data_IF_377598024560
#
_entry.id   IF_377598024560
#
_cell.length_a   1.000
_cell.length_b   1.000
_cell.length_c   1.000
_cell.angle_alpha   90.00
_cell.angle_beta   90.00
_cell.angle_gamma   90.00
#
_symmetry.space_group_name_H-M   'P 1'
#
loop_
_entity.id
_entity.type
_entity.pdbx_description
1 polymer ?
#
# COMPACT_ATOMS: atom_id res chain seq x y z
N UNK A 1 25.76 -9.26 1.18
CA UNK A 1 26.47 -7.91 0.01
C UNK A 1 26.35 -8.36 -1.56
N UNK A 2 26.25 -9.72 -1.88
CA UNK A 2 26.27 -10.39 -2.88
C UNK A 2 25.16 -10.40 -3.35
N UNK A 3 23.93 -10.99 -2.81
CA UNK A 3 22.34 -11.07 -3.05
C UNK A 3 21.42 -9.62 -3.20
N UNK A 4 21.81 -8.43 -2.07
CA UNK A 4 21.06 -7.47 -2.54
C UNK A 4 22.08 -6.52 -3.64
N UNK A 5 23.28 -6.79 -3.84
CA UNK A 5 23.96 -6.19 -5.03
C UNK A 5 23.14 -6.54 -6.56
N UNK A 6 22.89 -8.33 -6.55
CA UNK A 6 21.82 -8.78 -7.52
C UNK A 6 20.58 -8.51 -7.01
N UNK A 7 20.22 -8.16 -6.29
CA UNK A 7 18.28 -7.91 -6.65
C UNK A 7 18.30 -6.19 -7.08
N UNK A 8 19.64 -5.13 -6.63
CA UNK A 8 19.62 -3.97 -7.04
C UNK A 8 19.56 -4.02 -8.07
N UNK A 9 20.79 -5.34 -9.19
CA UNK A 9 20.93 -4.82 -10.64
C UNK A 9 19.99 -5.48 -11.42
N UNK A 10 18.88 -6.22 -10.90
CA UNK A 10 17.58 -7.10 -11.32
C UNK A 10 16.45 -5.86 -11.83
N UNK A 11 16.48 -4.50 -11.12
CA UNK A 11 16.22 -3.03 -11.02
C UNK A 11 16.26 -2.28 -11.41
N UNK A 12 17.67 -2.04 -11.97
CA UNK A 12 18.03 -1.21 -12.97
C UNK A 12 18.22 -1.60 -14.12
N UNK A 13 18.42 -2.87 -14.75
CA UNK A 13 18.50 -3.34 -16.04
C UNK A 13 16.96 -3.22 -16.97
N UNK A 14 17.13 -2.40 -17.79
CA UNK A 14 15.95 -1.98 -18.64
C UNK A 14 15.19 -2.99 -19.90
N UNK A 15 16.32 -4.10 -19.93
CA UNK A 15 16.04 -5.77 -20.62
C UNK A 15 15.81 -6.67 -19.46
N UNK A 16 14.16 -6.80 -19.82
CA UNK A 16 13.54 -7.84 -19.54
C UNK A 16 14.14 -9.51 -19.39
N UNK A 17 14.53 -9.79 -20.62
CA UNK A 17 15.31 -11.27 -20.32
C UNK A 17 16.73 -10.91 -19.57
N UNK A 18 17.66 -10.23 -19.15
CA UNK A 18 18.26 -10.06 -18.21
C UNK A 18 18.02 -9.82 -17.10
N UNK A 19 16.88 -9.07 -16.63
CA UNK A 19 16.71 -8.98 -15.75
C UNK A 19 15.83 -10.18 -15.01
N UNK A 20 15.04 -10.93 -15.88
CA UNK A 20 14.87 -12.35 -15.45
C UNK A 20 15.87 -13.38 -15.21
N UNK A 21 16.78 -13.42 -15.87
CA UNK A 21 17.70 -14.34 -15.65
C UNK A 21 18.51 -13.56 -14.22
N UNK A 22 18.95 -12.58 -14.05
CA UNK A 22 19.34 -11.72 -12.74
C UNK A 22 18.34 -11.85 -11.56
N UNK A 23 16.83 -12.22 -11.58
CA UNK A 23 16.09 -12.75 -11.17
C UNK A 23 16.44 -14.15 -10.65
N UNK A 24 16.03 -14.68 -11.58
CA UNK A 24 16.41 -16.73 -11.43
C UNK A 24 17.75 -16.88 -10.44
N UNK A 25 18.83 -15.80 -10.67
CA UNK A 25 20.19 -16.34 -10.32
C UNK A 25 20.02 -16.26 -8.85
N UNK A 26 19.31 -14.90 -8.44
CA UNK A 26 19.00 -14.38 -6.73
C UNK A 26 18.32 -15.33 -6.77
N UNK A 27 16.96 -16.09 -6.75
CA UNK A 27 16.23 -17.33 -6.37
C UNK A 27 17.07 -18.52 -6.23
N UNK A 28 17.86 -18.74 -7.39
CA UNK A 28 19.02 -19.84 -6.52
C UNK A 28 20.15 -19.51 -5.62
N UNK A 29 20.73 -18.40 -5.47
CA UNK A 29 21.32 -18.25 -4.43
C UNK A 29 20.58 -18.33 -3.17
N UNK A 30 19.44 -18.14 -3.30
CA UNK A 30 18.53 -17.75 -1.84
C UNK A 30 18.50 -19.61 -1.77
N UNK A 31 17.47 -20.24 -2.40
CA UNK A 31 16.73 -21.37 -2.13
C UNK A 31 18.17 -22.62 -2.08
N UNK A 32 19.33 -22.27 -2.85
CA UNK A 32 20.28 -23.35 -3.21
C UNK A 32 21.13 -23.51 -1.60
N UNK A 33 20.75 -22.46 -0.62
CA UNK A 33 22.05 -21.74 0.32
C UNK A 33 20.89 -22.66 1.33
N UNK A 34 19.41 -22.48 1.26
CA UNK A 34 18.81 -23.19 2.63
C UNK A 34 18.50 -25.05 2.01
N UNK A 35 18.92 -25.41 0.79
CA UNK A 35 18.90 -27.10 0.69
C UNK A 35 20.09 -27.23 1.07
N UNK A 36 21.47 -26.71 1.42
CA UNK A 36 22.43 -26.95 2.06
C UNK A 36 22.12 -27.06 3.47
N UNK A 37 21.64 -26.16 4.40
CA UNK A 37 21.71 -26.19 5.74
C UNK A 37 21.08 -27.57 5.96
N UNK A 38 19.98 -27.88 6.05
CA UNK A 38 18.91 -29.08 6.37
C UNK A 38 19.54 -30.45 5.86
N UNK A 39 20.91 -30.37 5.24
CA UNK A 39 21.54 -31.78 5.18
C UNK A 39 23.23 -31.38 5.65
N UNK A 40 23.44 -30.62 6.27
CA UNK A 40 24.99 -30.62 7.07
C UNK A 40 24.20 -30.41 8.80
N UNK A 41 22.92 -30.20 9.33
CA UNK A 41 23.00 -30.01 10.29
C UNK A 41 23.75 -28.97 11.11
N UNK A 42 24.32 -28.42 10.91
CA UNK A 42 25.84 -27.57 11.70
C UNK A 42 24.96 -26.12 11.59
N UNK A 43 24.99 -25.61 12.33
CA UNK A 43 25.06 -23.64 12.60
C UNK A 43 24.07 -23.22 11.37
N UNK A 44 23.52 -22.83 12.01
CA UNK A 44 22.82 -21.10 11.23
C UNK A 44 23.54 -20.52 10.38
N UNK A 45 23.23 -20.88 8.69
CA UNK A 45 23.68 -19.93 7.60
C UNK A 45 22.39 -19.54 7.50
N UNK A 46 22.42 -18.15 7.91
CA UNK A 46 20.96 -17.03 7.88
C UNK A 46 21.03 -16.96 6.28
N UNK A 47 20.27 -17.68 6.03
CA UNK A 47 19.79 -17.16 4.29
C UNK A 47 19.78 -15.79 4.23
N UNK A 48 19.61 -14.95 2.70
CA UNK A 48 19.75 -13.58 3.03
C UNK A 48 18.52 -13.48 2.36
N UNK A 49 17.95 -12.67 3.25
CA UNK A 49 16.64 -11.76 3.14
C UNK A 49 16.62 -10.35 2.99
N UNK A 50 16.10 -9.35 1.92
CA UNK A 50 16.16 -8.32 2.18
C UNK A 50 15.71 -7.10 3.07
N UNK A 51 15.87 -6.59 4.57
CA UNK A 51 15.21 -5.52 5.17
C UNK A 51 14.69 -4.71 4.68
N UNK A 52 13.20 -3.97 5.07
CA UNK A 52 12.72 -3.08 4.64
C UNK A 52 12.92 -1.91 4.28
N UNK A 53 14.81 -1.47 4.78
CA UNK A 53 15.68 -0.43 3.88
C UNK A 53 16.03 -0.99 2.63
N UNK A 54 16.30 -2.67 2.27
CA UNK A 54 16.56 -2.79 0.84
C UNK A 54 15.85 -2.83 -0.43
N UNK A 55 14.77 -2.84 0.39
CA UNK A 55 13.10 -3.20 -0.20
C UNK A 55 13.02 -1.39 -0.89
N UNK A 56 13.00 -0.66 -0.01
CA UNK A 56 12.78 1.21 -0.14
C UNK A 56 13.95 1.24 -1.14
N UNK A 57 15.02 0.87 -0.72
CA UNK A 57 16.41 1.36 -1.58
C UNK A 57 16.11 0.80 -3.13
N UNK A 58 15.56 -0.57 -2.85
CA UNK A 58 14.82 -0.83 -4.50
C UNK A 58 14.02 -0.35 -5.15
N UNK A 59 12.92 0.26 -4.36
CA UNK A 59 11.81 1.21 -5.27
C UNK A 59 12.33 2.33 -5.75
N UNK A 60 13.31 3.13 -5.12
CA UNK A 60 14.00 4.29 -4.96
C UNK A 60 14.67 4.03 -6.16
N UNK A 61 16.03 3.30 -6.44
CA UNK A 61 16.41 2.55 -7.94
C UNK A 61 15.58 2.55 -8.96
N UNK A 62 14.10 2.66 -9.22
CA UNK A 62 13.27 2.41 -9.68
C UNK A 62 12.91 3.70 -10.51
N UNK A 63 12.79 4.77 -9.66
CA UNK A 63 12.68 6.33 -9.89
C UNK A 63 11.62 6.67 -9.16
N UNK A 64 11.51 6.11 -7.72
CA UNK A 64 10.30 6.64 -6.76
C UNK A 64 10.87 7.58 -5.74
N UNK A 65 10.54 8.41 -5.51
CA UNK A 65 11.20 9.60 -4.66
C UNK A 65 10.62 9.11 -3.18
N UNK A 66 11.20 8.66 -2.32
CA UNK A 66 11.04 8.51 -0.97
C UNK A 66 9.69 8.87 -0.01
N UNK A 67 9.52 10.18 -0.56
CA UNK A 67 8.27 10.72 0.47
C UNK A 67 6.94 10.24 -0.32
N UNK A 68 7.11 9.75 -1.56
CA UNK A 68 5.99 9.58 -2.15
C UNK A 68 5.85 7.85 -2.24
N UNK A 69 6.73 7.06 -1.38
CA UNK A 69 6.83 5.44 -1.19
C UNK A 69 5.98 6.15 0.37
N UNK A 70 6.43 6.97 1.59
CA UNK A 70 5.60 7.40 2.47
C UNK A 70 5.02 8.42 3.06
N UNK A 71 4.08 8.35 1.82
CA UNK A 71 3.08 9.98 2.44
C UNK A 71 3.06 10.10 3.62
N UNK A 72 2.61 9.20 4.52
CA UNK A 72 1.85 9.29 5.72
C UNK A 72 2.34 9.41 6.98
N UNK A 73 3.21 10.90 7.48
CA UNK A 73 3.58 11.03 8.54
C UNK A 73 3.81 10.19 9.84
N UNK A 74 2.29 9.82 10.30
CA UNK A 74 2.69 9.34 11.25
C UNK A 74 2.60 8.19 10.86
N UNK A 75 3.52 6.82 9.93
CA UNK A 75 3.60 5.50 9.34
C UNK A 75 5.20 6.15 8.44
N UNK A 76 6.39 6.18 8.88
CA UNK A 76 7.76 6.39 8.50
C UNK A 76 8.42 4.61 8.99
N UNK A 77 9.16 4.65 8.15
CA UNK A 77 10.29 3.72 8.70
C UNK A 77 10.79 4.30 9.80
N UNK A 78 11.99 2.95 10.10
CA UNK A 78 13.14 3.86 11.45
C UNK A 78 14.25 4.22 10.58
N UNK A 79 14.62 4.37 9.30
CA UNK A 79 15.28 5.14 8.51
C UNK A 79 14.78 6.17 7.86
N UNK A 80 16.46 7.09 7.02
CA UNK A 80 15.56 8.22 6.47
C UNK A 80 16.29 7.95 5.16
N UNK A 81 15.67 8.68 4.21
CA UNK A 81 16.61 8.65 2.66
C UNK A 81 17.86 9.01 2.92
N UNK A 82 18.40 9.85 3.79
CA UNK A 82 19.83 9.90 3.87
C UNK A 82 20.53 8.49 4.28
N UNK A 83 20.13 7.98 5.09
CA UNK A 83 20.41 6.51 5.06
C UNK A 83 20.68 5.62 4.13
N UNK A 84 19.71 5.46 3.19
CA UNK A 84 19.29 4.59 2.09
C UNK A 84 20.96 5.21 1.14
N UNK A 85 20.54 6.96 0.65
CA UNK A 85 22.05 7.44 -0.25
C UNK A 85 23.52 6.88 0.32
N UNK A 86 23.78 7.28 1.74
CA UNK A 86 24.88 6.66 2.25
C UNK A 86 25.38 5.50 2.09
N UNK A 87 24.24 4.42 2.06
CA UNK A 87 24.52 2.94 1.62
C UNK A 87 24.86 2.51 0.63
N UNK A 88 24.02 3.68 -0.55
CA UNK A 88 24.66 3.14 -1.82
C UNK A 88 25.76 3.87 -2.69
N UNK A 89 26.05 5.28 -2.10
CA UNK A 89 27.14 5.94 -1.97
C UNK A 89 28.51 6.15 -1.77
N UNK A 90 28.45 4.90 -1.09
CA UNK A 90 29.74 4.05 -0.40
C UNK A 90 30.44 4.07 -1.74
N UNK A 91 29.97 3.77 -3.19
CA UNK A 91 30.78 4.56 -3.92
C UNK A 91 30.58 5.48 -4.84
N UNK A 92 31.04 6.37 -5.44
CA UNK A 92 30.75 7.63 -5.94
C UNK A 92 29.88 8.86 -5.81
N UNK A 93 30.28 9.80 -5.70
CA UNK A 93 29.78 11.23 -5.81
C UNK A 93 28.81 11.78 -6.58
N UNK A 94 27.40 11.68 -6.57
CA UNK A 94 26.61 12.82 -6.93
C UNK A 94 25.15 12.97 -6.51
N UNK A 95 25.34 14.51 -5.83
CA UNK A 95 24.05 14.89 -4.87
C UNK A 95 23.84 15.80 -6.06
N UNK A 96 22.76 15.81 -6.36
CA UNK A 96 21.88 16.87 -7.41
C UNK A 96 20.61 17.18 -6.72
N UNK A 97 20.18 18.31 -6.02
CA UNK A 97 18.99 18.95 -5.04
C UNK A 97 18.17 19.44 -5.98
N UNK A 98 17.20 18.66 -5.98
CA UNK A 98 15.99 18.75 -7.23
C UNK A 98 14.86 19.13 -6.35
N UNK A 99 15.17 20.39 -5.76
CA UNK A 99 13.63 21.38 -5.44
C UNK A 99 12.58 21.05 -5.63
N UNK A 100 11.89 20.18 -5.63
CA UNK A 100 10.26 19.78 -6.32
C UNK A 100 9.17 20.07 -5.48
N UNK A 101 7.85 21.41 -6.15
CA UNK A 101 7.10 21.77 -5.30
C UNK A 101 6.03 20.85 -5.59
N UNK A 102 5.44 20.62 -4.17
CA UNK A 102 4.17 19.67 -3.81
C UNK A 102 3.19 20.03 -5.32
N UNK A 103 3.47 19.18 -6.52
CA UNK A 103 2.42 18.73 -7.18
C UNK A 103 2.33 17.67 -7.72
N UNK A 104 0.78 16.51 -7.77
CA UNK A 104 0.99 15.49 -7.47
C UNK A 104 1.23 14.93 -8.84
N UNK A 105 2.86 14.44 -9.08
CA UNK A 105 3.39 13.98 -9.52
C UNK A 105 3.47 12.09 -9.42
N UNK A 106 3.24 11.38 -10.44
CA UNK A 106 3.34 9.71 -10.58
C UNK A 106 5.04 9.29 -9.90
N UNK A 107 4.82 8.30 -8.94
CA UNK A 107 5.64 7.75 -8.05
C UNK A 107 6.86 7.30 -9.28
N UNK A 108 6.48 7.38 -10.73
CA UNK A 108 7.69 6.61 -11.71
C UNK A 108 7.33 7.75 -12.67
N UNK A 109 8.69 8.28 -13.49
CA UNK A 109 8.91 8.97 -14.52
C UNK A 109 8.24 8.01 -15.52
N UNK A 110 8.73 6.28 -15.53
CA UNK A 110 8.20 5.26 -16.50
C UNK A 110 8.07 4.47 -16.25
N UNK A 111 6.62 3.58 -15.50
CA UNK A 111 6.52 2.60 -15.04
C UNK A 111 7.62 1.14 -15.57
N UNK A 112 8.48 0.55 -14.88
CA UNK A 112 9.27 -1.07 -15.04
C UNK A 112 8.22 -1.75 -14.71
N UNK A 113 6.99 -1.92 -15.29
CA UNK A 113 6.36 -2.79 -14.41
C UNK A 113 7.10 -4.36 -14.48
N UNK A 114 7.70 -4.89 -15.26
CA UNK A 114 8.60 -6.19 -14.72
C UNK A 114 9.29 -6.44 -14.03
N UNK A 115 10.51 -5.30 -13.77
CA UNK A 115 11.50 -4.86 -12.52
C UNK A 115 10.60 -5.07 -11.24
N UNK A 116 9.48 -4.37 -11.12
CA UNK A 116 8.81 -4.08 -10.16
C UNK A 116 7.82 -5.91 -9.82
N UNK A 117 7.31 -6.34 -11.08
CA UNK A 117 6.84 -7.75 -10.68
C UNK A 117 8.19 -8.92 -10.42
N UNK A 118 9.13 -8.35 -10.75
CA UNK A 118 10.17 -9.27 -10.21
C UNK A 118 10.91 -8.91 -8.40
N UNK A 119 10.40 -7.72 -8.13
CA UNK A 119 10.76 -7.53 -6.99
C UNK A 119 9.82 -8.35 -6.29
N UNK A 120 8.22 -8.07 -6.45
CA UNK A 120 6.87 -8.65 -6.16
C UNK A 120 7.49 -10.37 -5.46
N UNK A 121 7.82 -10.77 -6.88
CA UNK A 121 7.77 -12.44 -6.84
C UNK A 121 9.04 -13.03 -5.47
N UNK A 122 10.23 -11.83 -5.55
CA UNK A 122 11.20 -12.13 -4.86
C UNK A 122 11.04 -12.10 -3.49
N UNK A 123 10.34 -10.92 -2.86
CA UNK A 123 9.75 -10.47 -1.67
C UNK A 123 8.76 -11.60 -1.20
N UNK A 124 8.11 -12.47 -2.30
CA UNK A 124 6.47 -13.53 -2.20
C UNK A 124 7.09 -14.50 -1.88
N UNK A 125 8.92 -14.95 -2.14
CA UNK A 125 9.21 -16.26 -1.62
C UNK A 125 10.38 -15.68 -0.69
N UNK A 126 10.93 -14.83 -0.47
CA UNK A 126 11.36 -14.33 1.11
C UNK A 126 10.26 -14.25 2.07
N UNK A 127 9.08 -14.07 2.14
CA UNK A 127 7.66 -14.02 3.28
C UNK A 127 7.77 -15.65 3.03
N UNK A 128 7.59 -16.44 1.86
CA UNK A 128 7.39 -17.56 2.40
C UNK A 128 8.44 -18.89 3.59
N UNK A 129 9.15 -18.56 2.93
CA UNK A 129 10.18 -19.30 3.21
C UNK A 129 10.54 -18.92 4.86
N UNK A 130 10.36 -17.67 5.11
CA UNK A 130 11.06 -17.28 6.16
C UNK A 130 9.84 -16.19 6.80
N UNK A 131 8.43 -16.26 7.13
CA UNK A 131 7.03 -15.62 7.93
C UNK A 131 7.61 -14.43 8.83
N UNK A 132 8.46 -15.18 9.77
CA UNK A 132 8.76 -14.34 10.93
C UNK A 132 10.32 -13.43 10.53
N UNK A 133 10.47 -13.15 9.35
CA UNK A 133 11.56 -12.15 9.40
C UNK A 133 11.63 -10.73 9.25
N UNK A 134 10.40 -10.42 9.34
CA UNK A 134 10.01 -9.04 9.38
C UNK A 134 8.97 -9.12 10.60
N UNK A 135 9.07 -7.76 11.42
CA UNK A 135 8.40 -7.25 12.31
C UNK A 135 7.13 -7.15 12.05
N UNK A 136 6.04 -6.87 12.79
CA UNK A 136 4.43 -6.19 12.17
C UNK A 136 4.28 -5.01 11.67
N UNK A 137 5.34 -4.40 12.77
CA UNK A 137 5.69 -3.25 11.69
C UNK A 137 6.00 -3.21 10.22
N UNK A 138 7.10 -3.60 9.96
CA UNK A 138 7.51 -3.71 8.58
C UNK A 138 6.49 -4.02 7.63
N UNK A 139 5.94 -5.69 8.03
CA UNK A 139 4.88 -6.01 7.60
C UNK A 139 3.89 -4.95 7.04
N UNK A 140 3.22 -4.11 7.90
CA UNK A 140 2.34 -3.05 7.97
C UNK A 140 3.06 -1.76 6.68
N UNK A 141 4.19 -1.24 7.45
CA UNK A 141 5.16 -0.90 6.40
C UNK A 141 5.27 -1.38 4.85
N UNK A 142 5.06 -2.47 4.54
CA UNK A 142 5.42 -2.91 3.26
C UNK A 142 4.09 -3.39 2.66
N UNK A 143 2.68 -3.66 3.23
CA UNK A 143 1.40 -3.29 2.94
C UNK A 143 1.29 -2.11 1.98
N UNK A 144 1.22 -1.13 3.59
CA UNK A 144 1.25 0.29 2.50
C UNK A 144 2.14 0.76 1.58
N UNK A 145 3.51 0.33 1.48
CA UNK A 145 4.34 0.37 -0.01
C UNK A 145 3.80 -0.05 -0.76
N UNK A 146 3.00 -1.19 -0.96
CA UNK A 146 2.74 -2.13 -2.08
C UNK A 146 1.69 -1.50 -2.28
N UNK A 147 -0.13 -1.29 -1.30
CA UNK A 147 -1.01 -0.04 -1.58
C UNK A 147 -0.41 1.05 -2.44
N UNK A 148 0.38 1.66 -2.15
CA UNK A 148 0.91 3.07 -2.82
C UNK A 148 1.39 2.90 -3.82
N UNK A 149 2.19 1.67 -4.46
CA UNK A 149 2.36 1.56 -5.82
C UNK A 149 1.63 1.23 -6.95
N UNK A 150 0.60 0.32 -5.83
CA UNK A 150 -0.16 0.07 -7.04
C UNK A 150 -1.09 0.77 -7.29
N UNK A 151 -1.16 2.28 -6.67
CA UNK A 151 -2.23 3.28 -7.57
C UNK A 151 -1.10 4.36 -8.58
N UNK A 152 -0.50 3.93 -8.06
CA UNK A 152 0.29 4.27 -9.96
C UNK A 152 -0.27 3.63 -11.17
N UNK A 153 -0.48 4.52 -12.27
CA UNK A 153 -1.18 4.48 -13.46
C UNK A 153 -0.84 2.93 -14.06
N UNK A 154 -2.11 2.83 -14.85
CA UNK A 154 -1.62 1.38 -15.20
C UNK A 154 -1.20 0.11 -14.58
N UNK A 155 -0.71 -0.03 -13.51
CA UNK A 155 -0.40 -1.35 -12.56
C UNK A 155 -1.66 -1.95 -12.44
N UNK A 156 -2.03 -3.14 -13.17
CA UNK A 156 -3.05 -4.23 -13.46
C UNK A 156 -2.45 -5.30 -11.96
N UNK A 157 -3.12 -5.43 -10.51
CA UNK A 157 -2.41 -6.55 -9.39
C UNK A 157 -2.81 -7.37 -9.91
N UNK A 158 -1.08 -8.00 -10.38
CA UNK A 158 -1.10 -9.72 -10.84
C UNK A 158 -1.12 -10.46 -9.82
N UNK A 159 -0.88 -11.60 -10.30
CA UNK A 159 -1.49 -12.73 -9.46
C UNK A 159 -0.27 -13.27 -8.71
N UNK A 160 1.09 -12.75 -8.47
CA UNK A 160 2.40 -12.72 -7.67
C UNK A 160 1.99 -11.91 -6.50
N UNK A 161 1.47 -10.22 -6.98
CA UNK A 161 1.34 -9.65 -5.66
C UNK A 161 -0.24 -10.06 -4.99
N UNK A 162 -0.91 -10.61 -5.32
CA UNK A 162 -2.15 -11.15 -4.82
C UNK A 162 -1.78 -11.99 -3.72
N UNK A 163 -0.63 -12.85 -4.39
CA UNK A 163 -0.54 -13.77 -3.03
C UNK A 163 0.97 -13.37 -1.94
N UNK A 164 1.65 -12.27 -2.54
CA UNK A 164 2.39 -11.52 -1.60
C UNK A 164 1.34 -10.71 -0.81
N UNK A 165 0.27 -10.53 -0.93
CA UNK A 165 -0.51 -9.68 0.10
C UNK A 165 -0.82 -10.59 0.64
N UNK A 166 -1.34 -11.46 0.98
CA UNK A 166 -1.89 -12.83 1.50
C UNK A 166 -0.81 -13.29 2.47
N UNK A 167 0.30 -13.54 1.73
CA UNK A 167 1.77 -13.69 2.88
C UNK A 167 1.85 -12.63 4.01
N UNK A 168 2.06 -11.49 3.44
CA UNK A 168 2.34 -10.45 4.78
C UNK A 168 1.20 -10.30 5.22
N UNK A 169 -0.29 -10.35 5.21
CA UNK A 169 -1.16 -10.44 6.44
C UNK A 169 -1.24 -11.56 6.76
N UNK A 170 -0.74 -12.97 6.31
CA UNK A 170 -0.31 -14.08 7.16
C UNK A 170 0.47 -14.31 7.76
N UNK A 171 1.51 -13.19 7.66
CA UNK A 171 3.02 -13.19 8.67
C UNK A 171 2.86 -11.91 9.81
N UNK A 172 1.74 -11.34 9.89
CA UNK A 172 1.32 -10.48 11.02
C UNK A 172 1.15 -11.16 12.44
N UNK A 173 1.66 -10.94 13.16
CA UNK A 173 1.66 -11.42 14.43
C UNK A 173 0.32 -11.37 15.55
N UNK A 174 0.46 -9.92 15.69
CA UNK A 174 -0.53 -9.12 16.59
C UNK A 174 -2.37 -8.70 15.67
N UNK A 175 -2.42 -9.82 14.61
CA UNK A 175 -3.81 -9.22 13.71
C UNK A 175 -4.70 -8.55 14.17
N UNK A 176 -5.17 -8.57 15.97
CA UNK A 176 -6.15 -8.24 15.80
C UNK A 176 -5.59 -6.67 16.13
N UNK A 177 -4.76 -5.44 16.04
CA UNK A 177 -4.32 -4.57 16.50
C UNK A 177 -4.18 -4.30 14.77
N UNK A 178 -3.07 -4.69 14.21
CA UNK A 178 -2.27 -4.09 13.26
C UNK A 178 -3.62 -4.48 12.02
N UNK A 179 -4.72 -5.13 11.82
CA UNK A 179 -5.95 -4.86 10.82
C UNK A 179 -6.68 -4.01 11.23
N UNK A 180 -6.45 -2.99 12.39
CA UNK A 180 -7.52 -1.37 12.00
C UNK A 180 -6.10 -0.78 11.67
N UNK A 181 -4.92 -0.74 12.44
CA UNK A 181 -3.97 0.22 11.55
C UNK A 181 -3.66 0.31 10.11
N UNK A 182 -3.99 -0.56 9.80
CA UNK A 182 -3.91 -1.60 8.16
C UNK A 182 -5.20 -0.38 7.47
N UNK A 183 -6.20 -0.71 8.33
CA UNK A 183 -7.80 0.25 7.63
C UNK A 183 -7.45 1.72 7.52
N UNK A 184 -7.32 2.42 8.71
CA UNK A 184 -6.98 3.70 8.94
C UNK A 184 -5.68 4.02 8.04
N UNK A 185 -4.44 3.66 7.92
CA UNK A 185 -3.47 3.32 6.49
C UNK A 185 -3.96 3.77 5.42
N UNK A 186 -4.54 2.57 5.08
CA UNK A 186 -4.88 2.41 3.71
C UNK A 186 -6.61 3.59 3.17
N UNK A 187 -7.19 4.00 3.99
CA UNK A 187 -8.06 4.79 4.01
C UNK A 187 -7.31 5.94 4.00
N UNK A 188 -6.19 5.77 3.81
CA UNK A 188 -5.28 7.65 4.31
C UNK A 188 -4.21 7.71 3.05
N UNK A 189 -3.61 6.36 2.18
CA UNK A 189 -2.90 6.74 0.98
C UNK A 189 -3.55 7.78 -0.23
N UNK A 190 -4.93 7.45 -0.63
CA UNK A 190 -5.90 8.83 -1.22
C UNK A 190 -6.87 9.05 -1.13
N UNK A 191 -7.26 10.29 -0.95
CA UNK A 191 -8.89 11.01 -0.87
C UNK A 191 -9.41 11.08 -2.22
N UNK A 192 -9.23 10.16 -3.15
CA UNK A 192 -9.52 9.56 -4.34
C UNK A 192 -10.39 8.28 -4.06
N UNK A 193 -11.85 8.58 -4.07
CA UNK A 193 -13.16 7.11 -3.73
C UNK A 193 -12.47 5.96 -4.85
N UNK A 194 -11.99 6.50 -6.21
CA UNK A 194 -11.84 5.68 -6.71
C UNK A 194 -10.59 4.73 -6.61
N UNK A 195 -9.51 5.46 -5.83
CA UNK A 195 -8.74 4.85 -5.25
C UNK A 195 -8.41 4.17 -4.48
N UNK A 196 -9.28 4.56 -2.93
CA UNK A 196 -10.11 3.73 -2.32
C UNK A 196 -10.39 3.17 -2.74
N UNK A 197 -11.57 2.97 -3.67
CA UNK A 197 -12.26 1.49 -3.86
C UNK A 197 -10.98 0.17 -4.64
N UNK A 198 -10.34 0.78 -5.88
CA UNK A 198 -9.60 -0.05 -5.63
C UNK A 198 -8.51 -0.52 -4.68
N UNK A 199 -7.93 -0.20 -3.73
CA UNK A 199 -7.22 -0.56 -2.28
C UNK A 199 -8.54 -1.56 -1.96
N UNK A 200 -9.54 -1.69 -1.95
CA UNK A 200 -10.39 -2.43 -1.22
C UNK A 200 -10.59 -4.06 -2.33
N UNK A 201 -10.49 -3.64 -3.26
CA UNK A 201 -10.68 -4.54 -4.59
C UNK A 201 -9.04 -5.57 -4.77
N UNK A 202 -7.76 -4.67 -4.33
CA UNK A 202 -6.60 -5.10 -4.35
C UNK A 202 -6.25 -6.40 -3.32
N UNK A 203 -7.20 -6.37 -1.83
CA UNK A 203 -7.19 -7.35 -0.59
C UNK A 203 -7.80 -8.42 -1.02
N UNK A 204 -6.96 -9.55 -1.23
CA UNK A 204 -7.17 -10.83 -1.64
C UNK A 204 -8.53 -11.45 -0.76
N UNK A 205 -9.06 -11.87 -1.57
CA UNK A 205 -10.49 -12.71 -0.63
C UNK A 205 -10.10 -14.41 -0.09
N UNK A 206 -9.18 -14.73 -0.16
CA UNK A 206 -8.82 -16.28 -0.53
C UNK A 206 -8.52 -16.64 1.09
N UNK A 207 -8.08 -15.42 2.01
CA UNK A 207 -7.84 -16.10 3.24
C UNK A 207 -8.69 -15.28 4.47
N UNK A 208 -8.97 -15.37 5.71
CA UNK A 208 -9.87 -15.08 6.40
C UNK A 208 -9.20 -13.48 6.80
N UNK A 209 -7.70 -13.36 7.22
CA UNK A 209 -7.37 -12.27 7.30
C UNK A 209 -7.58 -10.67 6.30
N UNK A 210 -7.55 -11.65 5.06
CA UNK A 210 -7.88 -10.91 3.49
C UNK A 210 -9.37 -10.48 3.44
N UNK A 211 -10.38 -11.47 3.46
CA UNK A 211 -11.94 -11.17 4.00
C UNK A 211 -12.16 -10.37 5.02
N UNK A 212 -11.41 -10.31 6.21
CA UNK A 212 -11.49 -9.45 7.71
C UNK A 212 -11.31 -7.84 7.03
N UNK A 213 -9.97 -7.77 6.56
CA UNK A 213 -9.24 -6.48 6.26
C UNK A 213 -9.97 -5.88 5.40
N UNK A 214 -10.33 -6.43 4.10
CA UNK A 214 -11.56 -6.04 3.29
C UNK A 214 -13.04 -5.39 3.81
N UNK A 215 -13.30 -6.19 4.57
CA UNK A 215 -14.78 -5.55 4.99
C UNK A 215 -14.78 -4.77 6.06
N UNK A 216 -13.57 -4.58 7.07
CA UNK A 216 -13.37 -3.49 8.18
C UNK A 216 -12.70 -2.16 6.72
N UNK A 217 -12.09 -1.93 6.00
CA UNK A 217 -11.48 -0.92 5.22
C UNK A 217 -12.41 -0.35 4.69
N UNK A 218 -13.30 -1.41 3.77
CA UNK A 218 -14.25 -0.70 3.00
C UNK A 218 -15.45 0.37 4.12
N UNK A 219 -15.65 -0.44 5.24
CA UNK A 219 -16.55 0.48 6.59
C UNK A 219 -15.83 1.84 6.77
N UNK A 220 -14.22 1.78 6.81
CA UNK A 220 -13.80 3.24 7.35
C UNK A 220 -13.79 3.69 6.03
N UNK A 221 -13.67 3.56 4.90
CA UNK A 221 -13.91 4.36 3.75
C UNK A 221 -15.08 4.73 3.51
N UNK A 222 -16.17 3.75 3.35
CA UNK A 222 -17.54 4.53 3.60
C UNK A 222 -18.16 5.49 4.95
N UNK A 223 -17.28 5.66 6.11
CA UNK A 223 -17.64 6.58 6.83
C UNK A 223 -17.02 7.85 6.80
N UNK A 224 -15.63 7.87 6.18
CA UNK A 224 -14.70 8.73 5.36
C UNK A 224 -15.54 9.64 4.64
N UNK A 225 -15.93 8.50 3.59
CA UNK A 225 -16.88 9.26 2.54
C UNK A 225 -18.07 9.77 2.93
N UNK A 226 -18.48 9.46 3.96
CA UNK A 226 -19.80 10.44 4.92
C UNK A 226 -19.71 11.15 5.51
N UNK A 227 -18.51 11.74 5.37
CA UNK A 227 -18.02 12.85 6.73
C UNK A 227 -18.71 12.37 8.01
N UNK A 228 -18.67 11.00 8.75
CA UNK A 228 -18.51 10.18 9.90
C UNK A 228 -17.17 9.41 10.45
N UNK A 229 -16.42 10.63 10.36
CA UNK A 229 -14.68 10.91 11.20
C UNK A 229 -15.65 10.30 12.57
N UNK A 230 -15.78 9.16 12.99
CA UNK A 230 -16.08 9.41 14.67
C UNK A 230 -17.28 8.15 15.26
N UNK A 231 -17.77 7.66 14.22
CA UNK A 231 -18.44 6.57 14.51
C UNK A 231 -17.31 5.49 14.85
N UNK A 232 -17.58 5.24 15.80
CA UNK A 232 -16.74 4.19 16.99
C UNK A 232 -16.79 3.03 15.67
N UNK A 233 -15.85 2.26 14.89
CA UNK A 233 -15.79 1.75 14.31
C UNK A 233 -15.69 0.02 14.90
N UNK A 234 -16.27 -0.69 14.74
CA UNK A 234 -16.26 -2.28 15.37
C UNK A 234 -14.85 -2.58 15.45
N UNK A 235 -14.43 -2.71 16.69
CA UNK A 235 -13.25 -3.54 17.50
C UNK A 235 -13.38 -5.34 16.96
N UNK A 236 -14.26 -5.45 16.35
CA UNK A 236 -14.66 -6.98 16.11
C UNK A 236 -14.48 -7.61 14.73
N UNK A 237 -12.66 -8.46 14.57
CA UNK A 237 -12.51 -8.80 13.37
C UNK A 237 -13.46 -9.67 12.78
N UNK A 238 -14.54 -10.30 13.53
CA UNK A 238 -15.60 -11.16 12.79
C UNK A 238 -16.81 -10.18 12.73
N UNK A 239 -16.61 -9.00 12.48
CA UNK A 239 -17.69 -7.99 12.34
C UNK A 239 -18.79 -8.92 11.40
N UNK A 240 -20.33 -8.30 11.99
CA UNK A 240 -21.27 -9.16 10.66
C UNK A 240 -21.56 -8.05 9.87
N UNK A 241 -21.58 -8.78 8.24
CA UNK A 241 -22.39 -7.56 7.58
C UNK A 241 -23.83 -6.37 7.57
N UNK A 242 -24.56 -7.45 8.96
CA UNK A 242 -25.32 -6.47 9.41
C UNK A 242 -24.85 -4.74 9.77
N UNK A 243 -23.81 -5.32 10.39
CA UNK A 243 -22.98 -3.88 10.75
C UNK A 243 -23.40 -2.86 9.66
N UNK A 244 -22.86 -2.91 8.42
CA UNK A 244 -22.50 -2.49 7.07
C UNK A 244 -23.58 -1.75 7.09
N UNK A 245 -24.97 -2.43 7.59
CA UNK A 245 -26.49 -1.73 6.77
C UNK A 245 -27.06 -0.66 7.08
N UNK A 246 -26.12 -0.01 8.23
CA UNK A 246 -26.87 1.29 8.97
C UNK A 246 -26.18 2.31 7.93
N UNK A 247 -25.34 2.35 7.20
CA UNK A 247 -24.43 2.79 6.22
C UNK A 247 -25.11 2.96 5.21
N UNK A 248 -25.29 1.57 4.43
CA UNK A 248 -25.93 1.66 3.07
C UNK A 248 -27.44 1.77 3.36
N UNK A 249 -28.27 2.12 3.99
CA UNK A 249 -28.81 2.95 4.55
C UNK A 249 -29.03 4.85 3.61
N UNK A 250 -27.77 5.02 4.56
CA UNK A 250 -27.96 6.46 4.30
C UNK A 250 -26.68 6.40 3.46
N UNK A 251 -26.55 5.85 2.65
CA UNK A 251 -25.65 5.83 0.64
C UNK A 251 -26.63 5.65 -0.03
N UNK A 252 -27.53 5.80 0.12
CA UNK A 252 -29.45 5.81 -0.85
C UNK A 252 -29.11 7.25 -1.11
N UNK A 253 -28.91 7.22 -2.57
CA UNK A 253 -29.32 8.88 -3.28
C UNK A 253 -30.19 9.77 -2.21
N UNK A 254 -31.85 9.38 -2.19
CA UNK A 254 -32.47 10.17 -1.40
C UNK A 254 -32.07 10.44 0.12
N UNK A 255 -31.24 9.44 1.02
CA UNK A 255 -30.52 10.01 2.03
C UNK A 255 -29.36 10.98 2.31
N UNK A 256 -28.20 10.85 1.02
CA UNK A 256 -27.33 11.34 0.51
C UNK A 256 -28.02 12.98 -0.15
N UNK A 257 -28.97 12.71 -0.67
CA UNK A 257 -29.59 14.33 -1.04
C UNK A 257 -30.28 15.08 -0.04
N UNK A 258 -30.58 14.63 1.51
CA UNK A 258 -31.23 15.34 2.40
C UNK A 258 -29.92 15.42 3.11
N UNK A 259 -28.86 14.72 3.32
CA UNK A 259 -27.19 15.22 3.82
C UNK A 259 -26.73 16.24 3.30
N UNK A 260 -26.79 16.54 1.75
CA UNK A 260 -26.42 17.42 1.42
C UNK A 260 -27.27 18.74 1.40
N UNK A 261 -28.42 18.78 1.26
CA UNK A 261 -29.51 19.73 1.30
C UNK A 261 -29.29 20.52 3.47
N UNK A 262 -28.82 19.22 3.85
CA UNK A 262 -28.89 19.70 5.42
C UNK A 262 -27.24 20.64 5.83
N UNK A 263 -26.40 20.28 4.99
CA UNK A 263 -24.87 21.00 5.21
C UNK A 263 -25.15 21.67 4.36
N UNK A 264 -25.60 22.52 3.44
CA UNK A 264 -25.60 23.45 2.53
C UNK A 264 -26.26 24.67 3.51
N UNK A 265 -27.35 23.77 4.20
CA UNK A 265 -28.30 24.78 5.20
C UNK A 265 -27.22 25.47 6.64
N UNK A 266 -26.87 24.32 6.87
CA UNK A 266 -25.68 24.51 8.09
C UNK A 266 -24.44 25.31 7.59
N UNK A 267 -23.61 25.64 6.55
CA UNK A 267 -23.12 26.65 6.11
C UNK A 267 -23.54 27.52 5.80
N UNK A 268 -24.36 28.26 5.71
CA UNK A 268 -25.71 29.32 4.99
C UNK A 268 -26.31 29.85 6.49
N UNK A 269 -26.00 29.16 7.50
CA UNK A 269 -26.24 29.38 9.14
C UNK A 269 -24.60 29.74 9.95
N UNK A 270 -23.54 30.20 9.49
CA UNK A 270 -22.23 29.93 9.80
C UNK A 270 -22.46 31.72 9.94
N UNK A 271 -21.85 32.66 10.75
CA UNK A 271 -22.03 34.21 10.78
C UNK A 271 -20.58 34.61 9.48
N UNK A 272 -21.56 35.02 8.71
CA UNK A 272 -20.50 35.76 7.47
C UNK A 272 -19.66 36.68 8.06
N UNK A 273 -18.24 36.55 8.33
CA UNK A 273 -16.99 37.70 7.76
C UNK A 273 -16.97 37.72 6.38
N UNK A 274 -17.60 38.78 5.89
CA UNK A 274 -17.12 39.29 4.54
C UNK A 274 -15.38 39.54 4.32
N UNK A 275 -15.21 39.56 3.28
CA UNK A 275 -15.57 39.50 1.44
C UNK A 275 -14.60 38.68 0.65
N UNK A 276 -14.91 37.80 -0.59
CA UNK A 276 -15.06 38.88 -1.82
C UNK A 276 -15.74 37.82 -2.97
N UNK A 277 -16.66 37.79 -3.83
CA UNK A 277 -16.44 37.46 -4.98
C UNK A 277 -16.58 35.81 -5.47
N UNK A 278 -17.65 35.26 -6.57
CA UNK A 278 -18.02 33.93 -7.15
C UNK A 278 -16.64 33.38 -7.72
N UNK A 279 -16.37 31.95 -8.11
CA UNK A 279 -17.00 31.42 -9.16
C UNK A 279 -17.66 29.90 -9.07
N UNK A 280 -17.90 29.80 -10.46
CA UNK A 280 -18.77 28.54 -10.49
C UNK A 280 -19.49 27.30 -9.66
N UNK A 281 -20.59 26.65 -9.71
CA UNK A 281 -20.48 26.20 -8.86
C UNK A 281 -20.40 24.61 -9.71
N UNK A 282 -18.72 23.80 -9.37
CA UNK A 282 -18.42 22.78 -9.96
C UNK A 282 -19.58 21.64 -10.01
N UNK A 283 -20.53 21.37 -10.98
CA UNK A 283 -21.20 20.29 -11.07
C UNK A 283 -20.98 18.88 -10.86
N UNK A 284 -20.40 18.20 -10.19
CA UNK A 284 -19.63 16.64 -10.70
C UNK A 284 -19.61 15.77 -9.21
N UNK A 285 -20.24 15.76 -8.22
CA UNK A 285 -20.53 15.37 -7.25
C UNK A 285 -21.16 14.10 -6.91
N UNK A 286 -22.37 14.44 -8.11
CA UNK A 286 -23.47 12.99 -7.86
C UNK A 286 -23.37 12.07 -9.29
N UNK A 287 -22.92 10.68 -9.81
CA UNK A 287 -23.11 9.62 -8.29
C UNK A 287 -22.18 8.71 -8.09
N UNK A 288 -21.11 8.89 -7.44
CA UNK A 288 -20.21 7.81 -7.41
C UNK A 288 -20.50 6.95 -6.03
N UNK A 289 -21.26 7.05 -4.84
CA UNK A 289 -21.39 5.72 -3.98
C UNK A 289 -21.87 4.67 -4.52
N UNK A 290 -22.87 4.23 -5.77
CA UNK A 290 -23.51 3.15 -6.16
C UNK A 290 -22.76 2.00 -6.54
N UNK A 291 -21.25 2.23 -6.81
CA UNK A 291 -19.94 1.57 -7.12
C UNK A 291 -19.50 0.64 -6.04
N UNK A 292 -19.11 1.32 -5.36
CA UNK A 292 -19.36 0.55 -3.80
C UNK A 292 -19.81 -1.05 -3.88
N UNK A 293 -21.34 -0.87 -4.40
CA UNK A 293 -22.00 -2.54 -4.03
C UNK A 293 -21.29 -3.08 -5.17
N UNK A 294 -21.03 -3.04 -5.89
CA UNK A 294 -20.72 -3.84 -7.29
C UNK A 294 -19.39 -4.44 -6.89
N UNK A 295 -18.31 -3.75 -6.69
CA UNK A 295 -16.94 -3.94 -5.69
C UNK A 295 -16.67 -4.81 -4.79
N UNK A 296 -17.67 -5.03 -3.84
CA UNK A 296 -17.97 -5.12 -2.54
C UNK A 296 -18.01 -6.56 -2.48
N UNK A 297 -19.05 -7.22 -3.55
CA UNK A 297 -19.19 -8.63 -3.57
C UNK A 297 -20.37 -9.06 -2.37
N UNK A 298 -20.93 -8.49 -2.37
CA UNK A 298 -22.08 -8.34 -1.72
C UNK A 298 -23.45 -8.67 -2.31
#
# INVERSE_FOLDING_TARGET
MLPLFVLQMMTVHSDYVVSMHIFKALWGICTNTTNKIDKNGASKFKVWTPSLLDIVAVFMNLGAPFHALFPLSHLQPDFTEQDIISRQHSNENHLEDHLVTPQREPIFTSLPEYNITNVVKFLLLCTSMYPEVYSDKELVLLISLGGRISLEQDMTPNKDFQCLLNNLLSNIREWNVQMFELCTILSNLSEHHHNLSYLVQLIPDGSTRGRQLRRHLSLVIISKLLNKEGICMPKDPDMKIAQLGQFMYQMKPSSLLKTLEANVQSEQQAPQKEQTMPTEPDQQVIPQIGWLYLSLGI
#
